data_IF_534134966932
#
_entry.id   IF_534134966932
#
_cell.length_a   1.000
_cell.length_b   1.000
_cell.length_c   1.000
_cell.angle_alpha   90.00
_cell.angle_beta   90.00
_cell.angle_gamma   90.00
#
_symmetry.space_group_name_H-M   'P 1'
#
loop_
_entity.id
_entity.type
_entity.pdbx_description
1 polymer ?
#
# COMPACT_ATOMS: atom_id res chain seq x y z
N UNK A 1 1.01 -8.17 21.34
CA UNK A 1 0.50 -8.19 19.68
C UNK A 1 -0.61 -7.91 18.95
N UNK A 2 -1.59 -7.73 19.86
CA UNK A 2 -2.06 -6.25 19.00
C UNK A 2 -1.76 -5.19 18.57
N UNK A 3 -1.20 -4.53 19.17
CA UNK A 3 -0.22 -3.00 18.78
C UNK A 3 0.41 -3.13 17.73
N UNK A 4 1.13 -3.78 17.99
CA UNK A 4 2.11 -4.54 17.08
C UNK A 4 1.62 -4.74 15.02
N UNK A 5 0.52 -5.44 15.58
CA UNK A 5 -0.62 -5.56 14.58
C UNK A 5 -0.84 -4.26 13.46
N UNK A 6 -1.26 -3.77 14.35
CA UNK A 6 -1.68 -2.30 13.98
C UNK A 6 -0.86 -0.76 13.60
N UNK A 7 0.30 -1.08 14.13
CA UNK A 7 1.36 -0.89 13.79
C UNK A 7 2.07 -1.41 12.45
N UNK A 8 2.33 -2.26 12.19
CA UNK A 8 2.44 -3.03 10.81
C UNK A 8 1.72 -2.78 9.68
N UNK A 9 0.39 -2.36 10.28
CA UNK A 9 -0.77 -2.35 9.42
C UNK A 9 -0.63 -0.96 8.81
N UNK A 10 -0.14 0.38 9.46
CA UNK A 10 -0.50 1.43 9.03
C UNK A 10 0.58 1.70 8.32
N UNK A 11 2.04 0.94 9.11
CA UNK A 11 3.13 0.74 7.66
C UNK A 11 2.89 0.26 6.28
N UNK A 12 1.70 -0.76 6.55
CA UNK A 12 1.97 -0.94 5.11
C UNK A 12 0.93 0.00 4.42
N UNK A 13 0.28 0.79 5.39
CA UNK A 13 -0.61 1.72 4.58
C UNK A 13 0.11 2.82 4.18
N UNK A 14 0.49 3.08 4.89
CA UNK A 14 1.56 4.49 4.49
C UNK A 14 2.87 3.73 2.97
N UNK A 15 3.08 2.74 3.11
CA UNK A 15 3.61 2.31 1.46
C UNK A 15 2.58 2.20 0.65
N UNK A 16 1.59 1.33 0.81
CA UNK A 16 0.64 0.80 -0.28
C UNK A 16 0.40 2.32 -0.63
N UNK A 17 0.05 3.34 -0.21
CA UNK A 17 -0.76 4.97 -0.59
C UNK A 17 0.76 5.59 -1.26
N UNK A 18 2.09 5.54 -0.83
CA UNK A 18 3.50 5.97 -1.19
C UNK A 18 3.74 5.45 -2.69
N UNK A 19 3.65 3.89 -2.70
CA UNK A 19 3.81 3.40 -3.99
C UNK A 19 2.80 3.63 -5.19
N UNK A 20 1.66 3.46 -4.86
CA UNK A 20 0.45 3.65 -5.87
C UNK A 20 1.20 5.14 -6.59
N UNK A 21 1.31 5.67 -5.25
CA UNK A 21 1.73 7.56 -6.48
C UNK A 21 2.54 7.68 -7.05
N UNK A 22 3.48 7.08 -6.59
CA UNK A 22 5.03 7.16 -6.85
C UNK A 22 4.82 6.29 -8.79
N UNK A 23 4.38 4.63 -8.26
CA UNK A 23 3.89 3.79 -9.74
C UNK A 23 3.21 4.84 -10.83
N UNK A 24 1.82 5.75 -10.11
CA UNK A 24 0.83 6.45 -11.26
C UNK A 24 1.40 7.68 -11.67
N UNK A 25 2.82 7.97 -10.77
CA UNK A 25 3.56 9.46 -11.42
C UNK A 25 4.02 9.44 -12.45
N UNK A 26 5.25 8.08 -12.12
CA UNK A 26 6.01 8.11 -13.82
C UNK A 26 5.61 7.03 -14.89
N UNK A 27 4.20 7.25 -15.05
CA UNK A 27 3.77 6.35 -16.28
C UNK A 27 3.67 7.42 -17.34
N UNK A 28 3.74 6.63 -18.37
CA UNK A 28 3.99 5.38 -18.54
C UNK A 28 5.75 3.97 -18.62
N UNK A 29 6.30 5.13 -17.61
CA UNK A 29 7.63 4.64 -17.49
C UNK A 29 7.35 3.50 -15.95
N UNK A 30 8.01 2.87 -15.65
CA UNK A 30 8.04 1.97 -14.73
C UNK A 30 8.86 2.90 -13.40
N UNK A 31 8.18 2.62 -12.00
CA UNK A 31 8.85 3.56 -11.10
C UNK A 31 9.57 2.33 -10.28
N UNK A 32 10.71 2.28 -10.05
CA UNK A 32 11.51 1.17 -9.62
C UNK A 32 11.09 1.52 -7.90
N UNK A 33 11.42 2.83 -6.93
CA UNK A 33 10.90 2.88 -5.72
C UNK A 33 9.55 2.71 -5.75
N UNK A 34 8.60 3.37 -6.89
CA UNK A 34 6.90 2.59 -6.65
C UNK A 34 7.11 0.74 -6.25
N UNK A 35 7.64 0.08 -6.90
CA UNK A 35 7.44 -1.00 -7.25
C UNK A 35 8.32 -1.80 -5.76
N UNK A 36 9.24 -1.15 -5.44
CA UNK A 36 9.87 -1.71 -4.09
C UNK A 36 8.83 -1.62 -2.90
N UNK A 37 8.15 -0.43 -2.80
CA UNK A 37 7.14 -0.27 -2.10
C UNK A 37 5.81 -1.06 -1.67
N UNK A 38 5.84 -1.30 -2.99
CA UNK A 38 4.71 -2.64 -3.15
C UNK A 38 5.13 -3.62 -2.87
N UNK A 39 5.99 -4.04 -3.19
CA UNK A 39 6.61 -5.31 -2.63
C UNK A 39 6.64 -5.49 -0.82
N UNK A 40 7.36 -4.67 -0.86
CA UNK A 40 6.96 -3.94 1.10
C UNK A 40 5.70 -4.42 1.42
N UNK A 41 4.76 -4.00 1.50
CA UNK A 41 3.33 -3.60 1.36
C UNK A 41 2.88 -5.09 1.16
N UNK A 42 3.17 -6.17 0.12
CA UNK A 42 2.78 -7.19 0.04
C UNK A 42 3.11 -8.17 0.93
N UNK A 43 4.75 -8.06 1.72
CA UNK A 43 5.54 -8.55 2.47
C UNK A 43 5.15 -8.27 3.67
N UNK A 44 4.58 -7.20 4.34
CA UNK A 44 3.78 -6.53 5.26
C UNK A 44 2.62 -7.46 5.72
N UNK A 45 1.53 -7.50 4.21
CA UNK A 45 0.19 -7.97 4.42
C UNK A 45 0.68 -9.53 5.00
N UNK A 46 1.28 -10.12 4.20
CA UNK A 46 1.99 -11.33 4.09
C UNK A 46 2.41 -11.59 5.59
N UNK A 47 3.08 -11.16 6.21
CA UNK A 47 3.45 -11.66 7.41
C UNK A 47 2.27 -11.79 8.56
N UNK A 48 1.31 -10.07 8.41
CA UNK A 48 0.13 -9.69 9.16
C UNK A 48 -0.67 -11.22 9.01
N UNK A 49 -0.99 -12.18 7.63
CA UNK A 49 -1.47 -13.02 7.90
C UNK A 49 -1.16 -14.26 8.14
N UNK A 50 0.21 -14.86 8.04
CA UNK A 50 1.14 -15.63 8.51
C UNK A 50 1.22 -15.48 10.50
N UNK A 51 0.96 -14.82 10.59
CA UNK A 51 1.44 -14.11 11.97
C UNK A 51 -0.25 -14.34 12.83
N UNK A 52 -1.42 -14.54 12.02
CA UNK A 52 -2.80 -14.66 12.30
C UNK A 52 -3.17 -13.50 12.87
N UNK A 53 -2.81 -12.39 12.21
CA UNK A 53 -3.27 -11.25 12.74
C UNK A 53 -5.02 -11.17 12.31
N UNK A 54 -5.15 -10.34 13.35
CA UNK A 54 -7.26 -9.82 12.91
C UNK A 54 -7.30 -9.24 11.56
N UNK A 55 -8.19 -9.98 10.79
CA UNK A 55 -8.56 -9.24 9.41
C UNK A 55 -8.40 -7.66 9.60
N UNK A 56 -9.41 -7.50 10.47
CA UNK A 56 -9.54 -6.14 10.51
C UNK A 56 -8.21 -5.10 10.59
N UNK A 57 -6.71 -6.10 11.15
CA UNK A 57 -5.59 -5.20 10.85
C UNK A 57 -5.44 -5.09 9.33
N UNK A 58 -6.69 -5.44 8.03
CA UNK A 58 -5.64 -5.41 6.58
C UNK A 58 -6.07 -4.55 6.34
N UNK A 59 -7.67 -3.75 6.65
CA UNK A 59 -7.83 -2.83 6.21
C UNK A 59 -7.29 -1.15 5.62
N UNK A 60 -6.81 -0.83 6.96
CA UNK A 60 -5.93 0.15 6.99
C UNK A 60 -5.12 0.46 5.24
N UNK A 61 -4.21 -0.66 5.00
CA UNK A 61 -4.05 -0.80 4.04
C UNK A 61 -4.25 -1.16 2.51
N UNK A 62 -5.39 -1.96 2.53
CA UNK A 62 -6.59 -2.04 1.73
C UNK A 62 -7.17 -0.67 1.37
N UNK A 63 -7.21 0.42 2.46
CA UNK A 63 -7.98 1.47 1.76
C UNK A 63 -7.16 2.43 1.23
N UNK A 64 -5.85 2.57 2.21
CA UNK A 64 -4.52 3.74 1.84
C UNK A 64 -3.99 3.02 0.19
N UNK A 65 -4.44 1.86 -0.22
CA UNK A 65 -4.12 1.34 -1.53
C UNK A 65 -5.20 1.95 -2.53
N UNK A 66 -6.63 1.53 -2.18
CA UNK A 66 -8.02 2.12 -3.11
C UNK A 66 -8.01 3.22 -3.17
N UNK A 67 -7.22 4.39 -2.02
CA UNK A 67 -7.29 6.15 -2.20
C UNK A 67 -6.75 6.47 -3.04
N UNK A 68 -4.81 5.51 -3.00
CA UNK A 68 -3.93 6.04 -4.23
C UNK A 68 -4.21 5.67 -5.49
N UNK A 69 -4.91 4.31 -5.83
CA UNK A 69 -5.18 4.36 -6.63
C UNK A 69 -6.41 5.16 -8.02
N UNK A 70 -7.24 5.60 -7.34
CA UNK A 70 -8.88 6.36 -6.99
C UNK A 70 -7.77 7.73 -6.98
N UNK A 71 -6.57 8.54 -6.53
CA UNK A 71 -6.47 9.52 -7.02
C UNK A 71 -4.73 9.58 -7.82
N UNK A 72 -4.35 8.12 -8.12
CA UNK A 72 -3.18 8.50 -9.26
C UNK A 72 -4.10 8.25 -10.91
N UNK A 73 -5.27 7.41 -10.86
CA UNK A 73 -5.98 7.45 -11.92
C UNK A 73 -6.60 8.34 -11.78
N UNK A 74 -7.26 9.41 -11.37
CA UNK A 74 -7.98 10.58 -11.38
C UNK A 74 -6.81 11.59 -12.10
N UNK A 75 -5.43 11.43 -11.64
CA UNK A 75 -4.28 12.38 -11.95
C UNK A 75 -3.96 11.93 -13.40
N UNK A 76 -3.81 9.89 -13.84
CA UNK A 76 -3.42 10.40 -14.93
C UNK A 76 -4.85 10.92 -16.01
N UNK A 77 -6.03 10.53 -15.82
CA UNK A 77 -7.44 10.62 -17.08
C UNK A 77 -7.32 12.47 -17.04
N UNK A 78 -6.95 13.27 -16.27
CA UNK A 78 -7.55 14.73 -16.13
C UNK A 78 -5.97 15.36 -16.47
N UNK A 79 -4.77 14.30 -17.25
CA UNK A 79 -4.21 15.34 -17.77
C UNK A 79 -3.91 15.36 -19.02
#
# INVERSE_FOLDING_TARGET
>A
MTALFWLMSLLAAALALGSVLLLTRDLPRVSIPGIAGELLTFALLGALLLLGAPLATLLPALLAGLIGTAVGLYGLLNR
#
